data_IF_051684756754
#
_entry.id   IF_051684756754
#
_cell.length_a   1.000
_cell.length_b   1.000
_cell.length_c   1.000
_cell.angle_alpha   90.00
_cell.angle_beta   90.00
_cell.angle_gamma   90.00
#
_symmetry.space_group_name_H-M   'P 1'
#
loop_
_entity.id
_entity.type
_entity.pdbx_description
1 polymer ?
#
# COMPACT_ATOMS: atom_id res chain seq x y z
N UNK A 1 13.38 -2.09 6.60
CA UNK A 1 11.75 -2.25 6.22
C UNK A 1 11.90 -2.83 4.79
N UNK A 2 12.17 -4.66 5.14
CA UNK A 2 12.57 -5.60 4.19
C UNK A 2 11.96 -6.27 3.54
N UNK A 3 10.25 -6.33 3.67
CA UNK A 3 9.70 -7.76 4.26
C UNK A 3 8.87 -7.81 3.07
N UNK A 4 9.08 -7.12 1.69
CA UNK A 4 7.87 -7.05 1.16
C UNK A 4 8.66 -7.67 -0.59
N UNK A 5 8.69 -8.52 -0.85
CA UNK A 5 9.40 -8.69 -2.29
C UNK A 5 8.82 -7.80 -3.77
N UNK A 6 7.68 -7.42 -3.34
CA UNK A 6 7.82 -5.95 -4.32
C UNK A 6 8.08 -4.87 -3.87
N UNK A 7 8.82 -4.81 -2.97
CA UNK A 7 9.99 -3.41 -2.80
C UNK A 7 11.32 -3.72 -2.57
N UNK A 8 11.85 -5.53 -2.92
CA UNK A 8 13.03 -5.85 -2.90
C UNK A 8 13.34 -6.28 -4.76
N UNK A 9 12.37 -6.34 -5.42
CA UNK A 9 12.55 -6.63 -6.79
C UNK A 9 11.76 -5.43 -7.68
N UNK A 10 11.82 -4.21 -6.89
CA UNK A 10 11.30 -2.94 -7.81
C UNK A 10 11.60 -2.48 -9.42
N UNK A 11 12.84 -2.30 -9.56
CA UNK A 11 13.91 -2.24 -10.44
C UNK A 11 13.67 -3.56 -11.58
N UNK A 12 12.65 -4.63 -11.25
CA UNK A 12 12.82 -5.42 -12.20
C UNK A 12 10.89 -5.76 -12.61
N UNK A 13 10.32 -5.20 -11.43
CA UNK A 13 8.92 -5.44 -12.10
C UNK A 13 8.32 -3.99 -12.70
N UNK A 14 8.96 -3.15 -12.33
CA UNK A 14 8.20 -1.40 -12.29
C UNK A 14 9.58 -1.09 -14.07
N UNK A 15 9.10 -0.69 -14.84
CA UNK A 15 9.87 -0.21 -16.42
C UNK A 15 9.83 1.21 -16.15
N UNK A 16 10.45 1.60 -16.80
CA UNK A 16 10.86 3.47 -16.72
C UNK A 16 10.41 4.07 -15.47
N UNK A 17 9.02 5.23 -16.41
CA UNK A 17 8.37 6.00 -15.09
C UNK A 17 7.18 5.13 -14.14
N UNK A 18 7.33 4.30 -14.22
CA UNK A 18 6.24 3.57 -13.41
C UNK A 18 6.22 3.74 -11.58
N UNK A 19 5.12 3.67 -10.95
CA UNK A 19 5.34 4.13 -10.02
C UNK A 19 4.26 3.62 -9.33
N UNK A 20 4.26 2.78 -7.79
CA UNK A 20 3.42 2.80 -6.69
C UNK A 20 2.66 3.32 -5.59
N UNK A 21 0.87 3.80 -6.16
CA UNK A 21 0.47 4.60 -5.21
C UNK A 21 0.54 3.65 -4.02
N UNK A 22 0.28 4.00 -2.93
CA UNK A 22 0.41 3.35 -1.75
C UNK A 22 -0.06 4.39 -0.27
N UNK A 23 -0.42 3.62 0.63
CA UNK A 23 -0.41 4.10 2.30
C UNK A 23 1.22 5.24 2.23
N UNK A 24 0.37 6.28 3.52
CA UNK A 24 1.13 7.01 4.13
C UNK A 24 2.13 6.00 4.84
N UNK A 25 1.12 5.10 5.12
CA UNK A 25 2.49 4.15 5.85
C UNK A 25 4.43 4.07 5.59
N UNK A 26 4.10 3.71 4.25
CA UNK A 26 5.43 3.49 3.52
C UNK A 26 6.30 5.07 3.29
N UNK A 27 7.69 4.59 2.95
CA UNK A 27 8.25 5.07 2.67
C UNK A 27 8.25 5.75 1.56
N UNK A 28 8.12 7.57 1.20
CA UNK A 28 8.54 7.74 -0.16
C UNK A 28 10.08 7.45 -1.41
N UNK A 29 9.55 7.05 -2.47
CA UNK A 29 11.04 6.76 -3.11
C UNK A 29 10.73 7.05 -4.73
N UNK A 30 11.35 7.00 -5.41
CA UNK A 30 11.16 7.28 -6.77
C UNK A 30 10.15 6.55 -7.49
N UNK A 31 10.30 5.31 -7.04
CA UNK A 31 8.90 4.15 -7.80
C UNK A 31 7.55 4.03 -6.54
N UNK A 32 7.84 4.75 -5.49
CA UNK A 32 6.82 4.68 -4.53
C UNK A 32 6.57 6.47 -3.63
N UNK A 33 4.57 6.20 -4.23
CA UNK A 33 4.66 7.83 -3.88
C UNK A 33 3.23 7.67 -3.08
N UNK A 34 3.59 7.67 -2.00
CA UNK A 34 2.89 7.76 -0.18
C UNK A 34 1.37 8.60 -0.68
N UNK A 35 0.13 8.21 0.21
CA UNK A 35 -0.87 9.34 0.60
C UNK A 35 0.17 10.73 1.69
N UNK A 36 -0.36 11.58 1.46
CA UNK A 36 0.24 12.46 2.32
C UNK A 36 -0.27 12.44 3.86
N UNK A 37 0.60 12.19 5.02
CA UNK A 37 0.07 12.46 6.58
C UNK A 37 -0.28 14.00 6.44
N UNK A 38 -1.31 14.21 7.02
CA UNK A 38 -1.45 15.50 7.82
C UNK A 38 -0.23 15.75 8.91
N UNK A 39 0.21 16.68 9.03
CA UNK A 39 1.65 17.25 9.71
C UNK A 39 0.85 17.34 11.30
N UNK A 40 1.50 16.96 12.53
CA UNK A 40 1.12 17.20 13.57
C UNK A 40 0.57 18.78 14.26
N UNK A 41 1.07 19.66 13.58
CA UNK A 41 0.46 21.21 13.94
C UNK A 41 0.30 21.79 12.67
N UNK A 42 -0.25 21.14 10.90
CA UNK A 42 -0.07 21.84 10.02
C UNK A 42 -1.49 20.98 9.40
N UNK A 43 -1.46 21.82 8.12
CA UNK A 43 -2.53 21.60 7.13
C UNK A 43 -1.96 20.84 6.00
N UNK A 44 -2.63 19.79 5.59
CA UNK A 44 -2.38 19.20 4.08
C UNK A 44 -3.02 20.99 2.92
N UNK A 45 -1.81 20.59 1.67
CA UNK A 45 -1.73 22.26 1.02
C UNK A 45 -3.19 21.48 -0.14
N UNK A 46 -3.98 22.04 -0.77
CA UNK A 46 -5.42 21.72 -1.24
C UNK A 46 -5.14 20.73 -2.79
N UNK A 47 -3.91 20.91 -2.87
CA UNK A 47 -3.10 20.22 -4.23
C UNK A 47 -2.74 18.75 -3.36
N UNK A 48 -2.30 18.28 -2.02
CA UNK A 48 -2.19 17.35 -1.47
C UNK A 48 -3.67 16.33 -0.80
N UNK A 49 -4.43 17.60 -0.70
CA UNK A 49 -5.60 16.93 -0.09
C UNK A 49 -6.56 16.34 -1.72
N UNK A 50 -6.50 17.14 -2.49
CA UNK A 50 -7.31 16.98 -4.12
C UNK A 50 -6.43 15.12 -4.28
N UNK A 51 -4.97 15.14 -4.23
CA UNK A 51 -4.32 14.00 -4.33
C UNK A 51 -4.60 13.05 -3.66
N UNK A 52 -5.08 12.98 -2.46
CA UNK A 52 -5.18 11.91 -1.35
C UNK A 52 -6.61 11.45 -1.60
N UNK A 53 -7.79 12.53 -1.70
CA UNK A 53 -9.36 12.40 -2.02
C UNK A 53 -9.67 11.72 -4.00
N UNK A 54 -8.58 11.80 -4.86
CA UNK A 54 -8.70 10.93 -5.66
C UNK A 54 -8.24 9.33 -5.60
N UNK A 55 -6.52 9.64 -4.73
CA UNK A 55 -6.19 8.40 -4.19
C UNK A 55 -6.86 7.27 -3.88
N UNK A 56 -8.03 8.16 -2.67
CA UNK A 56 -9.18 7.24 -1.69
C UNK A 56 -10.17 6.78 -2.65
N UNK A 57 -10.61 7.57 -4.15
CA UNK A 57 -11.52 6.19 -4.68
C UNK A 57 -11.11 5.70 -5.44
N UNK A 58 -10.00 5.10 -5.53
CA UNK A 58 -9.24 3.86 -6.22
C UNK A 58 -8.96 2.77 -5.05
N UNK A 59 -8.83 3.60 -3.60
CA UNK A 59 -8.61 2.48 -2.97
C UNK A 59 -9.52 1.88 -2.24
N UNK A 60 -10.79 2.63 -2.72
CA UNK A 60 -12.73 2.22 -2.30
C UNK A 60 -12.74 1.00 -3.32
N UNK A 61 -12.40 1.10 -4.73
CA UNK A 61 -12.87 -0.37 -5.39
C UNK A 61 -11.49 -1.14 -4.76
N UNK A 62 -10.70 -1.13 -4.70
CA UNK A 62 -9.56 -2.57 -4.54
C UNK A 62 -10.18 -2.69 -3.10
N UNK A 63 -10.34 -2.38 -1.76
CA UNK A 63 -10.77 -2.50 -0.70
C UNK A 63 -11.99 -3.76 -0.90
N UNK A 64 -13.58 -2.57 -2.20
CA UNK A 64 -14.68 -3.32 -2.49
C UNK A 64 -14.34 -4.86 -2.36
N UNK A 65 -13.69 -5.00 -3.74
CA UNK A 65 -13.08 -5.81 -4.94
C UNK A 65 -12.43 -7.15 -3.61
N UNK A 66 -11.74 -6.45 -2.94
CA UNK A 66 -11.17 -7.76 -1.99
C UNK A 66 -12.11 -7.80 -0.84
N UNK A 67 -13.16 -6.88 -0.76
CA UNK A 67 -13.99 -7.04 0.49
C UNK A 67 -15.22 -8.44 -0.11
N UNK A 68 -15.25 -8.24 -1.05
CA UNK A 68 -16.17 -9.37 -2.34
C UNK A 68 -15.70 -10.72 -2.37
N UNK A 69 -14.75 -11.07 -2.36
CA UNK A 69 -12.90 -11.86 -2.55
C UNK A 69 -13.36 -12.91 -1.42
N UNK A 70 -13.16 -12.15 -0.53
CA UNK A 70 -13.43 -12.25 1.05
C UNK A 70 -14.56 -13.18 1.50
N UNK A 71 -15.51 -12.46 0.80
CA UNK A 71 -16.75 -12.85 1.51
C UNK A 71 -17.51 -13.53 0.50
N UNK A 72 -16.87 -14.17 -1.07
CA UNK A 72 -17.43 -15.33 -1.40
C UNK A 72 -16.44 -16.61 -0.98
N UNK A 73 -15.06 -16.41 -0.90
CA UNK A 73 -14.18 -17.38 -0.37
C UNK A 73 -14.34 -17.44 1.07
N UNK A 74 -14.43 -17.89 2.35
CA UNK A 74 -14.60 -17.91 3.20
C UNK A 74 -13.19 -18.46 3.78
N UNK A 75 -12.31 -19.41 3.01
CA UNK A 75 -11.58 -19.39 3.19
C UNK A 75 -9.96 -18.35 3.28
N UNK A 76 -10.71 -17.49 2.70
CA UNK A 76 -9.48 -15.97 2.45
C UNK A 76 -9.94 -15.28 3.56
N UNK A 77 -11.22 -15.57 4.45
CA UNK A 77 -10.88 -14.70 5.98
C UNK A 77 -10.05 -15.38 6.89
N UNK A 78 -10.27 -16.72 6.76
CA UNK A 78 -9.14 -17.50 8.05
C UNK A 78 -7.80 -17.68 7.66
N UNK A 79 -7.48 -17.24 6.26
CA UNK A 79 -5.62 -17.40 5.72
C UNK A 79 -5.59 -16.00 6.77
N UNK A 80 -4.90 -17.02 7.95
CA UNK A 80 -4.00 -15.67 8.44
C UNK A 80 -2.12 -16.46 8.00
N UNK A 81 -1.97 -15.65 6.95
CA UNK A 81 -0.72 -15.75 6.74
C UNK A 81 0.54 -15.29 7.57
N UNK A 82 1.19 -16.33 8.94
CA UNK A 82 1.96 -15.44 9.35
C UNK A 82 3.12 -15.18 8.51
N UNK A 83 3.33 -14.16 8.34
CA UNK A 83 4.93 -13.31 7.99
C UNK A 83 6.02 -14.01 8.82
N UNK A 84 6.39 -15.06 9.00
CA UNK A 84 7.88 -15.65 8.95
C UNK A 84 8.81 -14.32 8.49
N UNK A 85 9.31 -13.85 9.61
CA UNK A 85 11.57 -13.64 8.90
C UNK A 85 11.96 -14.82 9.31
N UNK A 86 12.84 -14.65 8.40
CA UNK A 86 14.16 -15.77 8.50
C UNK A 86 14.46 -15.81 10.76
N UNK A 87 14.18 -14.93 11.02
CA UNK A 87 14.47 -14.80 12.56
C UNK A 87 13.39 -15.49 13.70
N UNK A 88 12.48 -15.71 13.09
CA UNK A 88 11.40 -16.46 13.99
C UNK A 88 11.55 -17.85 14.29
N UNK A 89 12.63 -18.72 13.66
CA UNK A 89 12.75 -19.69 13.98
C UNK A 89 13.79 -20.36 14.60
N UNK A 90 13.79 -19.90 16.13
CA UNK A 90 13.95 -21.01 17.14
C UNK A 90 12.65 -20.45 18.11
#
# INVERSE_FOLDING_TARGET
MTNCELQVYKDEILEGDQYLLVDSGFAPDDTVVPVFKKPRNGYLTEAQSTFNKELSKIRVWNEHCIGVLKGRFFSLKGLRLRLRNEHDGE
#
